data_IF_271164786719
#
_entry.id   IF_271164786719
#
_cell.length_a   1.000
_cell.length_b   1.000
_cell.length_c   1.000
_cell.angle_alpha   90.00
_cell.angle_beta   90.00
_cell.angle_gamma   90.00
#
_symmetry.space_group_name_H-M   'P 1'
#
loop_
_entity.id
_entity.type
_entity.pdbx_description
1 polymer ?
#
# COMPACT_ATOMS: atom_id res chain seq x y z
N UNK A 1 14.09 5.16 -1.59
CA UNK A 1 14.16 6.43 -2.18
C UNK A 1 15.46 7.49 -1.36
N UNK A 2 14.81 7.14 -0.03
CA UNK A 2 16.07 8.25 0.68
C UNK A 2 17.55 7.72 0.67
N UNK A 3 17.58 6.45 0.34
CA UNK A 3 18.64 5.58 0.18
C UNK A 3 19.23 5.87 -0.96
N UNK A 4 18.63 5.42 -1.90
CA UNK A 4 18.77 6.16 -3.58
C UNK A 4 19.52 7.08 -4.08
N UNK A 5 18.80 8.30 -3.29
CA UNK A 5 19.13 10.03 -3.14
C UNK A 5 20.20 10.02 -2.72
N UNK A 6 20.45 9.17 -1.63
CA UNK A 6 21.53 10.15 -0.41
C UNK A 6 22.55 9.14 -0.04
N UNK A 7 22.29 8.16 -0.49
CA UNK A 7 24.18 7.10 -0.52
C UNK A 7 24.39 6.75 -1.68
N UNK A 8 23.76 5.65 -2.24
CA UNK A 8 24.13 5.25 -3.58
C UNK A 8 22.96 4.52 -4.42
N UNK A 9 22.78 4.25 -5.67
CA UNK A 9 21.87 3.90 -6.65
C UNK A 9 21.63 2.20 -6.94
N UNK A 10 22.83 1.65 -5.58
CA UNK A 10 22.84 0.40 -6.27
C UNK A 10 22.53 0.06 -4.73
N UNK A 11 22.99 0.57 -3.93
CA UNK A 11 22.17 0.25 -2.37
C UNK A 11 20.78 0.72 -2.33
N UNK A 12 20.19 1.65 -2.97
CA UNK A 12 19.01 1.69 -2.63
C UNK A 12 18.28 0.89 -3.84
N UNK A 13 18.29 0.45 -5.18
CA UNK A 13 18.05 -0.26 -5.44
C UNK A 13 17.65 -1.90 -4.51
N UNK A 14 18.99 -2.21 -4.19
CA UNK A 14 19.00 -3.74 -3.07
C UNK A 14 18.57 -3.46 -1.94
N UNK A 15 17.95 -2.58 -1.28
CA UNK A 15 16.95 -2.23 -0.26
C UNK A 15 15.35 -1.82 -0.68
N UNK A 16 15.29 -1.88 -1.61
CA UNK A 16 13.92 -1.95 -2.49
C UNK A 16 13.39 -2.88 -2.75
N UNK A 17 14.45 -3.68 -3.61
CA UNK A 17 13.94 -5.17 -3.47
C UNK A 17 13.60 -5.83 -2.53
N UNK A 18 14.46 -5.88 -1.46
CA UNK A 18 14.57 -6.44 -0.09
C UNK A 18 12.99 -5.94 0.35
N UNK A 19 12.73 -4.45 0.41
CA UNK A 19 11.31 -4.21 0.58
C UNK A 19 10.14 -4.90 0.28
N UNK A 20 10.29 -5.11 -1.38
CA UNK A 20 9.39 -5.81 -2.03
C UNK A 20 9.21 -7.51 -1.62
N UNK A 21 10.41 -7.80 -1.54
CA UNK A 21 11.00 -9.80 -0.68
C UNK A 21 9.67 -9.75 0.42
N UNK A 22 10.47 -8.59 1.57
CA UNK A 22 9.34 -8.62 2.83
C UNK A 22 8.17 -8.66 2.54
N UNK A 23 7.56 -7.83 2.06
CA UNK A 23 6.34 -7.80 1.66
C UNK A 23 5.54 -9.08 1.03
N UNK A 24 6.17 -9.72 0.06
CA UNK A 24 5.61 -10.61 -1.08
C UNK A 24 5.97 -12.13 -0.35
N UNK A 25 6.95 -12.53 0.37
CA UNK A 25 7.48 -13.90 1.14
C UNK A 25 5.89 -14.17 1.97
N UNK A 26 5.69 -13.01 2.94
CA UNK A 26 5.03 -13.98 4.19
C UNK A 26 3.98 -13.64 3.54
N UNK A 27 3.32 -13.17 2.74
CA UNK A 27 2.05 -12.87 2.28
C UNK A 27 1.87 -14.52 0.94
N UNK A 28 2.75 -14.82 0.76
CA UNK A 28 2.57 -15.22 -0.42
C UNK A 28 2.73 -17.13 0.53
N UNK A 29 3.18 -17.18 1.42
CA UNK A 29 3.47 -18.45 2.73
C UNK A 29 2.01 -18.44 2.96
N UNK A 30 1.26 -17.46 3.15
CA UNK A 30 0.10 -17.13 3.69
C UNK A 30 -0.91 -17.56 2.76
N UNK A 31 -0.82 -17.43 1.34
CA UNK A 31 -1.69 -17.53 0.52
C UNK A 31 -1.26 -19.07 0.33
N UNK A 32 -0.45 -19.50 0.39
CA UNK A 32 -0.33 -21.06 0.03
C UNK A 32 -0.66 -22.14 1.63
N UNK A 33 -0.22 -21.44 2.73
CA UNK A 33 -0.84 -22.40 4.13
C UNK A 33 -1.98 -22.26 4.57
N UNK A 34 -2.28 -20.81 4.33
CA UNK A 34 -3.32 -20.37 5.37
C UNK A 34 -4.58 -21.34 4.80
N UNK A 35 -5.24 -21.60 5.69
CA UNK A 35 -7.00 -22.31 5.72
C UNK A 35 -7.69 -21.35 5.43
N UNK A 36 -7.45 -20.36 6.52
CA UNK A 36 -8.88 -19.51 6.47
C UNK A 36 -8.78 -18.03 5.44
N UNK A 37 -9.35 -17.27 4.63
CA UNK A 37 -9.31 -16.73 3.25
C UNK A 37 -8.75 -15.41 3.50
N UNK A 38 -8.79 -14.80 4.92
CA UNK A 38 -8.71 -13.54 5.26
C UNK A 38 -7.06 -13.36 6.10
N UNK A 39 -6.40 -14.31 6.40
CA UNK A 39 -5.34 -14.41 7.25
C UNK A 39 -3.95 -13.47 5.80
N UNK A 40 -4.03 -14.11 4.65
CA UNK A 40 -3.48 -13.52 3.61
C UNK A 40 -2.61 -11.99 3.72
N UNK A 41 -4.40 -11.32 3.51
CA UNK A 41 -4.62 -9.81 3.98
C UNK A 41 -4.54 -9.16 5.47
N UNK A 42 -4.48 -10.27 6.33
CA UNK A 42 -4.14 -9.93 7.17
C UNK A 42 -2.21 -9.70 7.35
N UNK A 43 -2.05 -10.41 6.94
CA UNK A 43 -0.37 -10.45 6.89
C UNK A 43 -0.10 -9.03 6.10
N UNK A 44 -0.83 -8.85 5.15
CA UNK A 44 -0.38 -7.47 4.10
C UNK A 44 -0.27 -6.66 4.78
N UNK A 45 -1.44 -6.56 6.19
CA UNK A 45 -2.03 -5.18 6.46
C UNK A 45 -0.60 -5.26 8.02
N UNK A 46 -0.31 -6.08 8.45
CA UNK A 46 0.82 -6.37 9.85
C UNK A 46 2.29 -6.07 8.45
N UNK A 47 2.68 -6.45 7.73
CA UNK A 47 3.65 -6.63 6.64
C UNK A 47 3.94 -5.15 6.29
N UNK A 48 2.59 -4.65 6.05
CA UNK A 48 3.09 -2.92 6.10
C UNK A 48 3.24 -1.85 6.78
N UNK A 49 2.14 -2.50 7.57
CA UNK A 49 2.88 -1.75 9.48
C UNK A 49 3.76 -1.59 9.60
N UNK A 50 4.41 -3.17 9.66
CA UNK A 50 5.92 -3.20 10.61
C UNK A 50 7.10 -2.76 9.72
N UNK A 51 6.94 -2.30 8.01
CA UNK A 51 7.55 -1.64 7.49
C UNK A 51 7.44 0.11 7.94
N UNK A 52 6.35 0.59 8.01
CA UNK A 52 5.85 1.54 7.92
C UNK A 52 6.57 2.31 9.48
N UNK A 53 6.31 1.59 10.72
CA UNK A 53 7.18 1.61 12.01
C UNK A 53 7.34 0.22 12.37
N UNK A 54 8.68 0.41 11.82
CA UNK A 54 9.99 -0.85 11.97
C UNK A 54 10.38 -0.71 13.53
N UNK A 55 10.16 -1.60 14.90
CA UNK A 55 10.40 -1.91 15.64
C UNK A 55 12.00 -1.49 16.04
N UNK A 56 12.73 -2.23 14.86
CA UNK A 56 14.48 -2.28 14.94
C UNK A 56 14.59 -0.71 14.67
N UNK A 57 13.71 0.10 14.80
CA UNK A 57 14.14 1.77 13.90
C UNK A 57 13.13 2.39 15.36
N UNK A 58 12.56 2.72 15.91
CA UNK A 58 12.43 2.89 17.33
C UNK A 58 11.05 3.73 16.66
N UNK A 59 10.25 2.56 16.40
CA UNK A 59 8.95 3.01 15.06
C UNK A 59 8.97 3.63 14.03
N UNK A 60 10.17 4.03 13.55
CA UNK A 60 10.07 5.13 12.64
C UNK A 60 10.68 3.95 11.00
N UNK A 61 10.23 4.23 10.05
CA UNK A 61 9.89 3.97 9.01
C UNK A 61 9.57 4.50 7.92
N UNK A 62 9.30 3.42 6.35
CA UNK A 62 8.92 3.62 4.93
C UNK A 62 7.90 4.54 5.12
N UNK A 63 7.21 3.99 3.63
CA UNK A 63 6.27 4.44 3.33
C UNK A 63 5.24 3.50 2.83
N UNK A 64 6.19 2.09 2.97
CA UNK A 64 4.87 0.75 2.74
C UNK A 64 5.07 0.85 1.15
N UNK A 65 5.29 1.84 0.10
CA UNK A 65 4.84 1.37 -1.22
C UNK A 65 5.63 0.17 -1.81
N UNK A 66 6.79 -0.18 -1.62
CA UNK A 66 7.41 -1.25 -2.29
C UNK A 66 6.64 -2.77 -1.60
N UNK A 67 6.64 -2.33 -0.30
CA UNK A 67 6.04 -3.58 0.55
C UNK A 67 4.62 -3.85 -0.11
N UNK A 68 4.01 -2.88 0.42
CA UNK A 68 2.33 -3.17 -0.43
C UNK A 68 3.00 -3.98 -1.79
N UNK A 69 3.44 -3.05 -2.94
CA UNK A 69 3.75 -4.10 -4.21
C UNK A 69 3.68 -5.24 -3.79
N UNK A 70 4.83 -5.79 -3.22
CA UNK A 70 4.89 -7.14 -3.21
C UNK A 70 4.09 -7.95 -2.68
N UNK A 71 3.07 -7.45 -1.61
CA UNK A 71 2.06 -8.16 -0.97
C UNK A 71 1.04 -8.14 -1.85
N UNK A 72 0.96 -6.81 -2.99
CA UNK A 72 -0.16 -7.70 -3.80
C UNK A 72 -0.23 -8.42 -4.78
N UNK A 73 1.40 -8.52 -4.93
CA UNK A 73 2.26 -9.54 -6.20
C UNK A 73 2.05 -10.91 -5.68
N UNK A 74 2.05 -11.29 -4.36
CA UNK A 74 1.76 -12.07 -3.62
C UNK A 74 0.69 -12.46 -3.96
N UNK A 75 -0.30 -11.95 -3.12
CA UNK A 75 -2.13 -11.71 -3.49
C UNK A 75 -2.59 -12.22 -4.90
N UNK A 76 -1.91 -11.77 -6.16
CA UNK A 76 -2.61 -11.92 -7.36
C UNK A 76 -1.71 -13.09 -7.48
N UNK A 77 -1.54 -13.68 -6.64
CA UNK A 77 -0.81 -15.26 -7.33
C UNK A 77 -1.66 -16.67 -6.88
N UNK A 78 -2.63 -16.21 -5.80
CA UNK A 78 -3.69 -16.78 -5.04
C UNK A 78 -5.11 -16.90 -5.97
N UNK A 79 -4.90 -18.08 -6.60
CA UNK A 79 -6.30 -18.15 -7.28
C UNK A 79 -7.48 -17.89 -7.27
N UNK A 80 -7.95 -17.87 -5.48
CA UNK A 80 -9.06 -17.55 -4.96
C UNK A 80 -8.99 -15.64 -4.97
N UNK A 81 -7.95 -15.16 -4.99
CA UNK A 81 -8.12 -13.40 -5.01
C UNK A 81 -8.56 -12.92 -6.54
N UNK A 82 -9.44 -12.44 -6.49
CA UNK A 82 -9.64 -11.88 -7.66
C UNK A 82 -9.34 -10.47 -7.66
N UNK A 83 -8.43 -10.39 -8.86
CA UNK A 83 -7.98 -9.14 -9.18
C UNK A 83 -8.99 -7.64 -9.69
N UNK A 84 -10.19 -8.65 -9.93
CA UNK A 84 -11.75 -7.26 -10.13
C UNK A 84 -11.72 -6.42 -8.96
N UNK A 85 -11.24 -6.60 -7.91
CA UNK A 85 -11.18 -6.42 -6.33
C UNK A 85 -10.52 -4.77 -6.12
N UNK A 86 -9.57 -5.09 -7.50
CA UNK A 86 -8.74 -3.71 -7.13
C UNK A 86 -9.09 -2.33 -8.21
N UNK A 87 -10.02 -3.39 -9.04
CA UNK A 87 -10.42 -1.95 -10.65
C UNK A 87 -11.17 -0.61 -10.03
N UNK A 88 -11.84 -0.55 -9.01
CA UNK A 88 -12.75 0.52 -8.26
C UNK A 88 -11.42 1.68 -7.84
N UNK A 89 -10.64 0.68 -7.42
CA UNK A 89 -9.55 1.72 -6.34
C UNK A 89 -8.63 2.28 -7.86
N UNK A 90 -8.06 1.58 -8.59
CA UNK A 90 -7.24 1.70 -9.57
C UNK A 90 -8.62 3.00 -10.41
N UNK A 91 -9.93 2.87 -10.73
CA UNK A 91 -10.40 4.09 -11.78
C UNK A 91 -10.52 4.84 -10.77
N UNK A 92 -10.46 4.95 -9.71
CA UNK A 92 -11.07 6.54 -8.60
C UNK A 92 -9.42 7.12 -8.75
N UNK A 93 -8.24 6.17 -8.72
CA UNK A 93 -7.04 6.92 -8.89
C UNK A 93 -6.49 7.36 -10.09
N UNK A 94 -7.41 6.88 -11.39
CA UNK A 94 -7.17 7.30 -12.66
C UNK A 94 -7.95 8.84 -13.02
N UNK A 95 -9.14 8.63 -12.68
CA UNK A 95 -10.19 9.74 -12.22
C UNK A 95 -9.87 10.68 -11.79
N UNK A 96 -9.19 10.48 -10.99
CA UNK A 96 -8.25 11.76 -10.36
C UNK A 96 -7.36 12.40 -10.40
N UNK A 97 -6.67 11.75 -11.48
CA UNK A 97 -5.37 11.81 -12.31
C UNK A 97 -6.13 12.68 -13.32
N UNK A 98 -6.96 12.27 -13.57
CA UNK A 98 -7.61 13.34 -15.07
C UNK A 98 -7.89 14.72 -14.34
N UNK A 99 -8.85 14.81 -13.58
CA UNK A 99 -9.83 15.67 -13.34
C UNK A 99 -8.87 16.76 -12.32
N UNK A 100 -8.00 15.92 -11.04
CA UNK A 100 -7.34 16.96 -10.33
C UNK A 100 -6.02 17.38 -10.53
N UNK A 101 -5.56 16.43 -11.21
CA UNK A 101 -4.17 16.33 -11.89
C UNK A 101 -3.21 16.32 -10.45
N UNK A 102 -3.95 15.62 -9.85
CA UNK A 102 -3.19 15.56 -8.26
C UNK A 102 -2.83 13.87 -7.90
N UNK A 103 -1.98 13.14 -8.12
CA UNK A 103 -1.55 11.79 -7.52
C UNK A 103 -1.98 10.80 -6.32
N UNK A 104 -1.73 12.10 -5.39
CA UNK A 104 -2.25 12.09 -3.49
C UNK A 104 -3.72 12.47 -3.64
N UNK A 105 -4.51 12.89 -4.33
CA UNK A 105 -5.89 12.75 -3.88
C UNK A 105 -6.08 11.44 -4.43
N UNK A 106 -5.93 11.21 -5.85
CA UNK A 106 -5.89 9.54 -6.48
C UNK A 106 -5.75 8.84 -5.57
N UNK A 107 -5.05 8.38 -5.09
CA UNK A 107 -3.98 7.37 -3.71
C UNK A 107 -5.22 7.53 -2.80
N UNK A 108 -5.80 8.86 -2.46
CA UNK A 108 -6.81 9.05 -1.19
C UNK A 108 -8.01 8.17 -1.64
N UNK A 109 -8.68 8.61 -2.60
CA UNK A 109 -9.55 8.19 -3.02
C UNK A 109 -9.76 6.66 -3.67
N UNK A 110 -8.71 6.00 -4.00
CA UNK A 110 -8.30 4.52 -3.99
C UNK A 110 -8.55 3.97 -2.96
N UNK A 111 -7.93 4.23 -1.90
CA UNK A 111 -8.16 3.86 -0.81
C UNK A 111 -8.91 3.42 -0.31
N UNK A 112 -9.76 4.89 -0.58
CA UNK A 112 -11.84 4.89 0.24
C UNK A 112 -12.39 3.98 -0.43
N UNK A 113 -11.95 3.72 -1.94
CA UNK A 113 -13.23 3.04 -2.42
C UNK A 113 -12.70 1.45 -1.98
N UNK A 114 -11.53 1.15 -1.47
CA UNK A 114 -11.12 -0.41 -1.47
C UNK A 114 -11.82 -0.67 -0.39
N UNK A 115 -12.66 -0.72 0.67
CA UNK A 115 -13.02 -1.17 1.28
C UNK A 115 -14.77 -1.88 0.58
N UNK A 116 -15.15 -0.48 -0.10
CA UNK A 116 -16.68 -1.26 -0.60
C UNK A 116 -16.50 -2.16 -1.60
N UNK A 117 -15.20 -2.19 -2.37
CA UNK A 117 -14.92 -3.03 -3.57
C UNK A 117 -14.82 -4.51 -2.58
N UNK A 118 -14.21 -4.56 -1.92
CA UNK A 118 -14.04 -6.19 -0.99
C UNK A 118 -15.25 -6.61 -0.78
N UNK A 119 -16.55 -5.74 0.01
CA UNK A 119 -17.55 -5.89 0.25
C UNK A 119 -18.39 -5.76 -0.83
N UNK A 120 -18.30 -5.75 -1.82
CA UNK A 120 -19.20 -6.14 -3.09
C UNK A 120 -18.97 -7.27 -3.68
N UNK A 121 -17.41 -7.48 -4.16
CA UNK A 121 -16.83 -8.29 -4.92
C UNK A 121 -16.56 -9.48 -4.19
N UNK A 122 -15.85 -9.28 -2.86
CA UNK A 122 -15.64 -10.62 -1.79
C UNK A 122 -16.75 -11.07 -0.78
N UNK A 123 -17.68 -9.98 -0.98
CA UNK A 123 -18.82 -9.98 0.03
C UNK A 123 -18.07 -10.56 1.39
N UNK A 124 -17.43 -10.43 1.97
CA UNK A 124 -16.46 -10.58 3.57
C UNK A 124 -16.66 -9.37 4.30
N UNK A 125 -16.97 -9.25 4.92
CA UNK A 125 -16.47 -8.16 6.16
C UNK A 125 -15.39 -8.01 6.46
N UNK A 126 -14.55 -9.16 6.78
CA UNK A 126 -13.36 -9.29 7.61
C UNK A 126 -12.33 -8.70 6.78
N UNK A 127 -12.50 -9.04 5.57
CA UNK A 127 -11.87 -8.83 4.05
C UNK A 127 -11.85 -6.84 3.97
N UNK A 128 -12.98 -6.45 4.20
CA UNK A 128 -13.24 -5.20 3.92
C UNK A 128 -13.03 -4.25 5.13
N UNK A 129 -12.85 -4.88 6.57
CA UNK A 129 -12.47 -4.04 7.68
C UNK A 129 -10.79 -4.49 7.76
N UNK A 130 -10.09 -5.28 7.43
CA UNK A 130 -8.66 -5.44 7.15
C UNK A 130 -8.56 -4.27 6.22
N UNK A 131 -8.66 -4.00 4.96
CA UNK A 131 -8.38 -3.19 3.96
C UNK A 131 -8.71 -1.55 4.04
N UNK A 132 -9.39 -1.30 5.09
CA UNK A 132 -10.00 -0.16 5.99
C UNK A 132 -8.91 0.01 6.83
N UNK A 133 -8.13 -0.63 7.45
CA UNK A 133 -7.17 -0.57 7.98
C UNK A 133 -5.88 -0.34 7.55
N UNK A 134 -5.82 -1.07 6.47
CA UNK A 134 -4.81 -0.68 5.78
C UNK A 134 -4.79 0.68 4.95
N UNK A 135 -5.58 1.07 4.61
CA UNK A 135 -6.16 2.51 3.82
C UNK A 135 -5.77 3.33 4.97
N UNK A 136 -6.30 2.97 6.69
CA UNK A 136 -5.77 4.08 7.35
C UNK A 136 -4.25 4.61 7.92
N UNK A 137 -3.44 2.86 8.14
CA UNK A 137 -2.31 3.08 8.03
C UNK A 137 -1.77 4.20 6.91
N UNK A 138 -1.77 3.36 5.66
CA UNK A 138 -1.20 3.94 4.30
C UNK A 138 -1.27 5.65 4.30
N UNK A 139 -2.92 6.07 4.91
CA UNK A 139 -3.32 7.71 4.60
C UNK A 139 -2.67 8.34 5.95
N UNK A 140 -2.45 7.51 6.93
CA UNK A 140 -1.46 8.03 8.04
C UNK A 140 -0.40 8.49 7.46
N UNK A 141 0.39 7.44 7.24
CA UNK A 141 1.69 7.51 6.35
C UNK A 141 1.59 9.10 5.34
N UNK A 142 1.09 8.93 4.15
CA UNK A 142 1.06 9.87 3.16
C UNK A 142 0.81 11.00 3.96
N UNK A 143 0.10 11.29 5.15
CA UNK A 143 -0.02 12.71 5.61
C UNK A 143 0.81 13.75 5.40
N UNK A 144 1.99 13.34 5.96
CA UNK A 144 3.12 13.48 6.01
C UNK A 144 4.04 14.30 4.56
N UNK A 145 3.30 13.53 3.42
CA UNK A 145 4.17 13.86 2.39
C UNK A 145 3.41 14.70 1.34
N UNK A 146 1.78 14.50 1.57
CA UNK A 146 0.92 15.74 1.11
C UNK A 146 0.50 17.02 1.58
N UNK A 147 1.37 16.79 3.20
CA UNK A 147 1.86 18.32 3.59
C UNK A 147 2.86 18.94 3.10
N UNK A 148 4.25 18.57 2.66
CA UNK A 148 5.22 18.72 2.26
C UNK A 148 4.84 18.87 0.72
N UNK A 149 4.29 18.15 0.03
CA UNK A 149 3.76 18.39 -1.20
C UNK A 149 2.52 19.97 -1.37
N UNK A 150 2.27 20.10 -0.59
CA UNK A 150 1.12 21.36 -0.77
C UNK A 150 1.91 22.56 -0.02
N UNK A 151 3.20 22.36 0.68
CA UNK A 151 3.65 23.14 1.29
C UNK A 151 4.44 23.78 0.40
N UNK A 152 5.28 22.92 -0.47
CA UNK A 152 6.12 23.35 -1.59
C UNK A 152 5.89 24.15 -3.05
N UNK A 153 4.52 23.62 -3.24
CA UNK A 153 3.77 23.86 -4.57
C UNK A 153 3.00 25.76 -4.17
N UNK A 154 2.27 25.82 -2.87
CA UNK A 154 2.15 27.24 -2.74
C UNK A 154 3.44 28.12 -2.50
N UNK A 155 4.55 27.93 -2.64
CA UNK A 155 5.93 28.47 -2.39
C UNK A 155 6.77 28.76 -4.11
N UNK A 156 6.10 27.87 -5.23
CA UNK A 156 6.01 28.11 -6.91
C UNK A 156 5.02 28.79 -7.15
N UNK A 157 3.47 28.76 -6.42
CA UNK A 157 2.44 29.45 -7.30
C UNK A 157 2.52 31.01 -6.24
N UNK A 158 2.72 31.96 -6.70
CA UNK A 158 2.60 33.21 -5.96
C UNK A 158 1.20 33.83 -5.42
#
# INVERSE_FOLDING_TARGET
>A
MNVLRNVDVILGIITGILDVIKGFIPVYLANRYSIIQWIPLLVVVVAVAGHNWSIFLNLAGGKGVATTFGALLALSLNSNFNLLVLIPSIIALILSLIFFKDFYIGALLGYLVSPFSFLYFRKSWVEAILILILAIIVIYKIRFDLKRYYEKRRKITP
#
